data_IF_142572737923
#
_entry.id   IF_142572737923
#
_cell.length_a   1.000
_cell.length_b   1.000
_cell.length_c   1.000
_cell.angle_alpha   90.00
_cell.angle_beta   90.00
_cell.angle_gamma   90.00
#
_symmetry.space_group_name_H-M   'P 1'
#
loop_
_entity.id
_entity.type
_entity.pdbx_description
1 polymer ?
#
# COMPACT_ATOMS: atom_id res chain seq x y z
N UNK A 1 16.09 3.43 1.65
CA UNK A 1 15.13 3.61 1.00
C UNK A 1 14.14 3.04 2.18
N UNK A 2 12.77 3.54 2.31
CA UNK A 2 11.42 3.47 3.55
C UNK A 2 10.97 2.82 2.77
N UNK A 3 9.68 2.32 3.53
CA UNK A 3 8.72 1.38 3.23
C UNK A 3 7.71 2.17 1.84
N UNK A 4 7.31 3.34 2.35
CA UNK A 4 6.57 4.44 1.48
C UNK A 4 7.53 4.93 -0.16
N UNK A 5 8.59 4.89 0.31
CA UNK A 5 9.32 5.02 -1.12
C UNK A 5 9.07 3.81 -1.84
N UNK A 6 9.41 2.52 -1.28
CA UNK A 6 9.15 1.24 -2.09
C UNK A 6 7.84 1.23 -2.47
N UNK A 7 7.05 1.83 -2.05
CA UNK A 7 5.77 1.33 -2.40
C UNK A 7 5.17 2.37 -3.81
N UNK A 8 5.69 3.49 -3.88
CA UNK A 8 5.70 4.05 -4.81
C UNK A 8 6.39 4.13 -6.06
N UNK A 9 7.48 3.23 -5.84
CA UNK A 9 8.20 3.12 -6.90
C UNK A 9 7.54 2.03 -7.54
N UNK A 10 7.08 0.64 -6.35
CA UNK A 10 6.69 -0.20 -7.18
C UNK A 10 4.88 -0.06 -7.99
N UNK A 11 4.44 0.98 -7.22
CA UNK A 11 3.07 1.15 -7.93
C UNK A 11 3.45 2.04 -8.92
N UNK A 12 4.33 3.11 -9.34
CA UNK A 12 4.61 3.73 -10.32
C UNK A 12 5.12 2.79 -11.98
N UNK A 13 5.94 1.99 -11.40
CA UNK A 13 6.06 1.09 -12.80
C UNK A 13 5.15 -0.31 -12.53
N UNK A 14 3.79 -0.12 -12.15
CA UNK A 14 2.94 -1.14 -12.21
C UNK A 14 3.05 -2.62 -11.70
N UNK A 15 4.07 -2.82 -10.80
CA UNK A 15 4.19 -4.07 -10.39
C UNK A 15 3.01 -4.65 -9.36
N UNK A 16 2.80 -5.26 -9.17
CA UNK A 16 1.81 -6.10 -8.16
C UNK A 16 2.58 -6.62 -7.03
N UNK A 17 1.31 -6.52 -5.59
CA UNK A 17 2.50 -6.90 -4.26
C UNK A 17 2.69 -8.79 -5.00
N UNK A 18 1.92 -9.29 -5.40
CA UNK A 18 2.03 -10.58 -5.99
C UNK A 18 2.94 -10.77 -7.01
N UNK A 19 3.43 -9.88 -7.94
CA UNK A 19 4.62 -10.13 -8.43
C UNK A 19 5.95 -9.84 -8.07
N UNK A 20 6.12 -9.02 -6.84
CA UNK A 20 7.08 -9.46 -5.90
C UNK A 20 6.95 -10.34 -4.98
N UNK A 21 5.99 -10.86 -4.38
CA UNK A 21 6.04 -12.19 -3.99
C UNK A 21 5.96 -13.54 -4.63
N UNK A 22 5.59 -13.43 -6.13
CA UNK A 22 5.74 -14.66 -6.81
C UNK A 22 7.90 -13.93 -7.39
N UNK A 23 8.60 -13.22 -7.49
CA UNK A 23 9.33 -13.20 -7.93
C UNK A 23 11.07 -13.22 -6.17
N UNK A 24 10.27 -13.39 -5.09
CA UNK A 24 10.50 -13.32 -3.88
C UNK A 24 10.23 -15.52 -3.85
N UNK A 25 9.24 -16.04 -4.10
CA UNK A 25 9.59 -17.35 -4.07
C UNK A 25 8.51 -18.38 -3.18
N UNK A 26 8.56 -18.98 -2.39
CA UNK A 26 7.89 -19.58 -1.80
C UNK A 26 7.76 -18.68 -0.35
N UNK A 27 8.38 -18.23 0.00
CA UNK A 27 8.62 -17.85 1.37
C UNK A 27 8.22 -16.31 1.89
N UNK A 28 7.51 -15.52 0.84
CA UNK A 28 7.28 -14.62 1.00
C UNK A 28 5.52 -14.33 0.64
N UNK A 29 4.82 -13.78 1.56
CA UNK A 29 2.98 -14.33 0.94
C UNK A 29 3.21 -12.07 1.10
N UNK A 30 1.64 -12.41 -0.28
CA UNK A 30 1.04 -10.35 -0.45
C UNK A 30 1.24 -9.53 0.87
N UNK A 31 0.85 -10.16 1.96
CA UNK A 31 0.79 -9.82 3.29
C UNK A 31 2.48 -9.18 3.67
N UNK A 32 3.33 -10.36 3.51
CA UNK A 32 4.30 -9.51 3.87
C UNK A 32 4.73 -8.33 3.33
N UNK A 33 4.77 -8.34 1.83
CA UNK A 33 4.91 -7.23 1.32
C UNK A 33 4.43 -5.84 1.78
N UNK A 34 3.36 -6.21 1.87
CA UNK A 34 2.35 -5.17 2.69
C UNK A 34 2.48 -4.56 3.91
N UNK A 35 3.45 -5.07 4.82
CA UNK A 35 3.82 -4.93 5.96
C UNK A 35 5.37 -4.52 5.76
N UNK A 36 5.99 -4.65 5.32
CA UNK A 36 7.37 -4.12 4.36
C UNK A 36 6.82 -2.65 3.64
N UNK A 37 5.95 -2.53 3.00
CA UNK A 37 5.64 -0.79 2.58
C UNK A 37 4.81 -0.18 3.46
N UNK A 38 4.74 -0.91 4.59
CA UNK A 38 4.42 -0.11 5.81
C UNK A 38 5.39 0.32 6.12
N UNK A 39 6.50 -0.21 6.41
CA UNK A 39 7.95 0.00 7.62
C UNK A 39 8.87 0.99 7.38
N UNK A 40 9.32 1.67 8.07
CA UNK A 40 9.98 2.95 8.32
C UNK A 40 11.36 2.49 7.51
N UNK A 41 11.61 0.81 7.22
CA UNK A 41 13.15 -0.11 6.80
C UNK A 41 12.88 -0.77 5.93
N UNK A 42 12.90 -0.38 4.35
CA UNK A 42 12.52 -2.21 3.67
C UNK A 42 13.79 -2.76 3.78
N UNK A 43 14.15 -4.09 4.11
CA UNK A 43 14.89 -5.49 4.22
C UNK A 43 16.01 -5.17 2.31
N UNK A 44 17.37 -5.03 2.67
CA UNK A 44 17.73 -5.45 1.28
C UNK A 44 17.60 -6.17 0.10
N UNK A 45 17.06 -7.16 0.77
CA UNK A 45 16.98 -8.38 -0.36
C UNK A 45 15.19 -7.67 -0.88
N UNK A 46 14.37 -7.25 -0.24
CA UNK A 46 13.21 -6.68 -1.53
C UNK A 46 13.50 -5.39 -2.13
N UNK A 47 14.60 -4.87 -1.94
CA UNK A 47 15.14 -3.73 -2.55
C UNK A 47 15.64 -4.32 -3.36
N UNK A 48 16.50 -5.62 -3.59
CA UNK A 48 17.35 -6.19 -4.94
C UNK A 48 16.66 -6.86 -5.74
N UNK A 49 15.25 -7.14 -5.13
CA UNK A 49 13.65 -7.90 -6.38
C UNK A 49 13.29 -6.68 -6.72
N UNK A 50 13.28 -5.43 -6.42
CA UNK A 50 12.63 -4.26 -6.84
C UNK A 50 13.39 -3.70 -8.13
N UNK A 51 15.00 -3.58 -7.90
CA UNK A 51 16.25 -3.65 -8.84
C UNK A 51 15.85 -4.53 -10.00
N UNK A 52 15.74 -5.45 -9.62
CA UNK A 52 15.80 -6.30 -10.97
C UNK A 52 14.87 -6.92 -11.59
N UNK A 53 13.51 -6.44 -11.34
CA UNK A 53 12.08 -6.46 -12.05
C UNK A 53 12.17 -4.87 -12.69
N UNK A 54 12.48 -3.95 -12.11
CA UNK A 54 13.44 -2.79 -12.98
C UNK A 54 14.10 -2.91 -13.90
N UNK A 55 15.11 -3.49 -13.80
CA UNK A 55 15.79 -3.71 -14.40
C UNK A 55 17.66 -2.83 -14.32
N UNK A 56 17.14 -1.78 -12.99
CA UNK A 56 17.95 -0.79 -12.73
C UNK A 56 18.56 -1.23 -11.23
N UNK A 57 19.52 -0.42 -10.41
CA UNK A 57 20.27 -0.61 -9.77
C UNK A 57 19.85 0.36 -8.60
N UNK A 58 19.10 0.00 -7.82
CA UNK A 58 18.35 0.88 -6.25
C UNK A 58 18.84 0.84 -5.28
N UNK A 59 20.09 0.10 -5.40
CA UNK A 59 21.07 0.25 -4.40
C UNK A 59 21.93 1.66 -3.99
N UNK A 60 21.63 1.86 -5.35
CA UNK A 60 22.87 3.32 -5.63
C UNK A 60 21.88 4.29 -5.53
N UNK A 61 22.51 5.18 -4.55
CA UNK A 61 21.43 6.38 -4.26
C UNK A 61 20.74 7.55 -5.47
N UNK A 62 22.16 7.43 -6.19
CA UNK A 62 21.67 8.41 -7.13
C UNK A 62 20.55 7.75 -8.03
N UNK A 63 20.47 6.70 -8.07
CA UNK A 63 19.05 5.93 -9.15
C UNK A 63 18.50 5.99 -8.68
N UNK A 64 18.34 5.92 -7.24
CA UNK A 64 17.11 5.85 -6.08
C UNK A 64 16.63 7.37 -6.30
N UNK A 65 16.92 8.14 -6.12
CA UNK A 65 16.85 9.90 -6.06
C UNK A 65 16.10 10.29 -7.65
N UNK A 66 16.71 9.92 -8.69
CA UNK A 66 16.16 9.64 -9.97
C UNK A 66 14.64 9.36 -10.19
N UNK A 67 14.89 7.99 -9.92
CA UNK A 67 13.73 7.44 -9.76
C UNK A 67 12.29 7.92 -8.79
N UNK A 68 12.73 8.35 -7.25
CA UNK A 68 11.61 8.97 -6.78
C UNK A 68 11.70 10.70 -7.06
N UNK A 69 11.98 11.17 -8.04
CA UNK A 69 12.01 12.85 -8.38
C UNK A 69 11.16 12.33 -9.76
N UNK A 70 11.18 11.38 -10.15
CA UNK A 70 10.16 11.22 -10.87
C UNK A 70 9.08 10.64 -10.65
N UNK A 71 8.90 10.58 -9.47
CA UNK A 71 7.22 9.74 -9.05
C UNK A 71 6.05 11.06 -8.44
N UNK A 72 5.25 11.04 -9.22
CA UNK A 72 4.30 12.19 -8.94
C UNK A 72 3.96 11.96 -7.27
N UNK A 73 3.60 12.91 -6.51
CA UNK A 73 3.51 12.97 -5.19
C UNK A 73 2.03 11.94 -4.55
N UNK A 74 1.11 11.85 -5.61
CA UNK A 74 0.04 11.16 -5.43
C UNK A 74 0.46 9.73 -4.88
N UNK A 75 1.29 8.67 -5.01
CA UNK A 75 2.02 7.81 -5.45
C UNK A 75 2.20 7.56 -3.67
N UNK A 76 3.50 8.39 -3.31
CA UNK A 76 3.82 8.03 -1.83
C UNK A 76 2.13 9.05 -0.76
N UNK A 77 1.25 9.66 -1.04
CA UNK A 77 0.38 10.20 -0.37
C UNK A 77 -0.98 8.97 -0.86
N UNK A 78 -1.13 7.75 -0.17
CA UNK A 78 -2.43 7.11 -0.66
C UNK A 78 -3.06 7.96 0.76
N UNK A 79 -3.94 9.09 -0.04
CA UNK A 79 -5.24 9.60 0.07
C UNK A 79 -6.06 8.60 1.25
N UNK A 80 -5.82 9.04 2.67
CA UNK A 80 -7.06 8.54 3.14
C UNK A 80 -8.09 8.76 2.97
N UNK A 81 -9.18 8.15 1.97
CA UNK A 81 -10.40 7.91 1.00
C UNK A 81 -10.95 7.55 2.82
N UNK A 82 -11.31 8.97 3.57
CA UNK A 82 -11.97 9.05 4.26
C UNK A 82 -13.79 8.92 4.09
N UNK A 83 -14.17 8.10 3.78
CA UNK A 83 -15.13 7.40 3.43
C UNK A 83 -16.15 7.96 4.64
N UNK A 84 -16.76 9.08 4.31
CA UNK A 84 -17.46 9.43 5.65
C UNK A 84 -18.63 8.70 5.91
N UNK A 85 -18.69 8.50 7.50
CA UNK A 85 -19.96 7.38 7.87
C UNK A 85 -21.22 7.77 7.20
N UNK A 86 -21.66 6.87 6.37
CA UNK A 86 -23.19 7.14 6.10
C UNK A 86 -23.88 7.60 7.46
N UNK A 87 -24.92 8.64 7.32
CA UNK A 87 -25.57 8.57 9.02
C UNK A 87 -26.22 7.15 8.72
N UNK A 88 -26.42 7.00 9.61
CA UNK A 88 -27.06 5.41 10.29
C UNK A 88 -28.78 6.22 9.72
N UNK A 89 -29.72 5.56 9.10
CA UNK A 89 -30.85 6.30 9.18
C UNK A 89 -31.72 5.37 10.58
N UNK A 90 -31.96 6.04 11.37
CA UNK A 90 -32.40 6.46 12.62
C UNK A 90 -33.71 5.46 11.77
N UNK A 91 -33.98 4.32 12.63
CA UNK A 91 -35.44 3.57 12.13
C UNK A 91 -36.96 4.02 13.39
N UNK A 92 -37.43 4.71 13.13
CA UNK A 92 -38.44 4.99 13.52
C UNK A 92 -39.21 4.30 14.17
N UNK A 93 -39.17 3.37 15.43
CA UNK A 93 -39.90 2.40 15.75
C UNK A 93 -41.20 3.33 16.23
N UNK A 94 -42.70 2.81 15.25
CA UNK A 94 -43.95 3.39 16.07
C UNK A 94 -44.07 3.24 17.72
N UNK A 95 -44.90 3.48 18.32
CA UNK A 95 -45.14 3.45 19.48
C UNK A 95 -46.17 2.43 19.80
N UNK A 96 -45.81 1.55 20.70
CA UNK A 96 -46.80 0.38 20.64
C UNK A 96 -47.52 0.72 21.31
N UNK A 97 -48.90 0.92 21.10
CA UNK A 97 -50.21 0.84 21.65
C UNK A 97 -50.58 -0.02 22.61
N UNK A 98 -50.60 0.58 23.83
CA UNK A 98 -50.86 0.10 24.83
C UNK A 98 -52.36 -0.37 25.02
N UNK A 99 -52.77 -1.17 24.82
CA UNK A 99 -54.81 -1.28 25.38
C UNK A 99 -54.83 -2.63 26.09
N UNK A 100 -54.70 -2.85 27.18
CA UNK A 100 -55.36 -3.46 28.08
C UNK A 100 -56.32 -2.93 28.65
N UNK A 101 -57.81 -3.07 28.82
CA UNK A 101 -59.05 -2.57 28.97
C UNK A 101 -60.25 -2.87 27.90
#
# INVERSE_FOLDING_TARGET
MTGSEFRAIRRFNKFSQRTISAKTGIYVSDSAVKEIERGSKVPHFFVKILSWLMGLDLSKEDILRKQLDGIPEKFFHAKICTRKPKPKSAVIFPPTGSIYG
#
